data_IF_082379567015
#
_entry.id   IF_082379567015
#
_cell.length_a   1.000
_cell.length_b   1.000
_cell.length_c   1.000
_cell.angle_alpha   90.00
_cell.angle_beta   90.00
_cell.angle_gamma   90.00
#
_symmetry.space_group_name_H-M   'P 1'
#
loop_
_entity.id
_entity.type
_entity.pdbx_description
1 polymer ?
#
# COMPACT_ATOMS: atom_id res chain seq x y z
N UNK A 1 13.65 -16.05 17.39
CA UNK A 1 13.05 -15.80 18.10
C UNK A 1 11.51 -15.46 17.71
N UNK A 2 10.31 -15.30 19.05
CA UNK A 2 8.91 -15.72 19.10
C UNK A 2 8.60 -14.37 18.85
N UNK A 3 7.74 -13.50 17.97
CA UNK A 3 7.37 -11.97 17.87
C UNK A 3 5.57 -12.44 18.07
N UNK A 4 4.75 -11.64 18.87
CA UNK A 4 3.92 -11.74 18.59
C UNK A 4 3.59 -10.28 18.03
N UNK A 5 2.71 -10.38 16.98
CA UNK A 5 2.59 -9.61 15.90
C UNK A 5 1.12 -9.22 15.84
N UNK A 6 0.61 -7.85 15.66
CA UNK A 6 -0.60 -6.98 16.51
C UNK A 6 -1.38 -6.13 15.14
N UNK A 7 -2.29 -6.55 14.31
CA UNK A 7 -2.45 -6.01 12.78
C UNK A 7 -3.80 -5.42 13.20
N UNK A 8 -4.32 -4.47 13.22
CA UNK A 8 -5.98 -4.39 13.23
C UNK A 8 -6.53 -4.60 11.81
N UNK A 9 -6.42 -5.40 11.30
CA UNK A 9 -6.92 -5.43 9.21
C UNK A 9 -7.27 -6.96 9.12
N UNK A 10 -7.92 -6.94 8.13
CA UNK A 10 -8.46 -8.01 7.46
C UNK A 10 -7.17 -9.01 6.98
N UNK A 11 -6.30 -9.61 7.74
CA UNK A 11 -5.53 -10.43 7.08
C UNK A 11 -5.80 -12.02 5.97
N UNK A 12 -5.28 -11.67 5.27
CA UNK A 12 -4.72 -11.14 4.29
C UNK A 12 -5.97 -11.32 3.35
N UNK A 13 -5.88 -9.56 3.22
CA UNK A 13 -6.69 -8.56 1.92
C UNK A 13 -6.04 -8.39 0.66
N UNK A 14 -6.17 -8.63 -0.08
CA UNK A 14 -4.81 -8.16 -1.29
C UNK A 14 -5.01 -6.67 -1.68
N UNK A 15 -4.78 -5.53 -0.68
CA UNK A 15 -4.93 -4.21 -0.09
C UNK A 15 -3.78 -3.98 0.60
N UNK A 16 -3.22 -2.56 0.38
CA UNK A 16 -2.61 -1.64 1.15
C UNK A 16 -1.63 -2.10 2.22
N UNK A 17 -1.72 -2.29 3.34
CA UNK A 17 -1.45 -2.76 5.03
C UNK A 17 -1.26 -4.00 4.77
N UNK A 18 -2.46 -5.06 4.47
CA UNK A 18 -2.06 -6.13 4.80
C UNK A 18 -0.92 -7.10 3.53
N UNK A 19 -1.25 -6.26 2.91
CA UNK A 19 0.01 -6.83 1.29
C UNK A 19 1.82 -6.05 2.54
N UNK A 20 1.56 -5.56 2.74
CA UNK A 20 3.19 -5.11 3.63
C UNK A 20 2.83 -6.04 4.96
N UNK A 21 2.07 -6.18 5.41
CA UNK A 21 1.86 -7.26 7.17
C UNK A 21 2.53 -8.38 5.97
N UNK A 22 2.11 -8.72 5.08
CA UNK A 22 2.14 -10.06 4.40
C UNK A 22 4.22 -10.43 4.31
N UNK A 23 4.66 -9.07 3.82
CA UNK A 23 6.35 -9.21 3.47
C UNK A 23 6.64 -9.12 4.71
N UNK A 24 6.21 -8.58 5.70
CA UNK A 24 7.17 -8.48 7.16
C UNK A 24 7.21 -9.68 7.49
N UNK A 25 5.90 -10.45 7.59
CA UNK A 25 5.91 -11.81 8.11
C UNK A 25 6.67 -12.68 7.09
N UNK A 26 6.64 -12.57 5.67
CA UNK A 26 7.53 -13.50 5.22
C UNK A 26 9.21 -13.32 5.48
N UNK A 27 9.25 -11.98 5.66
CA UNK A 27 10.79 -11.36 5.84
C UNK A 27 11.50 -12.18 7.20
N UNK A 28 10.28 -11.78 8.09
CA UNK A 28 10.43 -12.37 9.56
C UNK A 28 10.79 -14.16 9.49
N UNK A 29 9.84 -14.60 9.09
CA UNK A 29 9.69 -16.12 8.56
C UNK A 29 11.39 -16.34 7.93
N UNK A 30 11.86 -16.04 6.70
CA UNK A 30 13.26 -16.77 6.10
C UNK A 30 14.27 -15.62 6.96
N UNK A 31 13.99 -14.86 8.19
CA UNK A 31 15.42 -14.18 8.73
C UNK A 31 15.27 -15.70 9.87
N UNK A 32 13.97 -16.65 9.97
CA UNK A 32 14.32 -17.91 11.28
C UNK A 32 13.19 -17.47 12.20
N UNK A 33 12.46 -16.81 12.33
CA UNK A 33 11.49 -16.36 13.30
C UNK A 33 10.65 -16.90 13.33
N UNK A 34 9.59 -16.61 14.40
CA UNK A 34 7.91 -17.75 14.62
C UNK A 34 7.35 -16.10 15.06
N UNK A 35 6.15 -16.04 14.04
CA UNK A 35 5.34 -15.02 14.27
C UNK A 35 3.83 -15.12 14.68
N UNK A 36 3.09 -15.16 15.56
CA UNK A 36 2.22 -14.99 16.37
C UNK A 36 1.25 -14.34 15.71
N UNK A 37 0.75 -13.80 14.67
CA UNK A 37 -0.32 -12.88 13.74
C UNK A 37 -1.32 -12.64 14.42
N UNK A 38 -1.89 -11.92 15.62
CA UNK A 38 -3.13 -11.43 16.23
C UNK A 38 -4.10 -10.21 15.35
N UNK A 39 -5.11 -10.22 14.74
CA UNK A 39 -5.44 -10.10 13.52
C UNK A 39 -7.70 -9.94 13.33
N UNK A 40 -8.21 -9.20 13.18
CA UNK A 40 -9.47 -9.71 12.96
C UNK A 40 -9.93 -10.58 12.19
N UNK A 41 -11.28 -11.28 12.58
CA UNK A 41 -11.99 -12.20 11.87
C UNK A 41 -11.63 -12.75 10.37
N UNK A 42 -12.22 -11.44 10.07
CA UNK A 42 -11.79 -10.71 8.50
C UNK A 42 -10.43 -11.33 7.74
N UNK A 43 -10.32 -12.15 6.35
CA UNK A 43 -9.38 -12.21 5.44
C UNK A 43 -9.35 -13.92 5.21
N UNK A 44 -7.95 -13.89 4.28
CA UNK A 44 -7.74 -15.17 3.81
C UNK A 44 -6.65 -15.63 4.43
N UNK A 45 -6.30 -17.32 4.96
CA UNK A 45 -5.23 -18.01 5.55
C UNK A 45 -4.15 -17.90 4.35
N UNK A 46 -2.92 -17.51 4.87
CA UNK A 46 -1.33 -17.47 3.86
C UNK A 46 -0.81 -18.51 4.98
N UNK A 47 -0.16 -19.52 4.10
CA UNK A 47 0.58 -20.77 4.59
C UNK A 47 2.10 -19.66 4.26
N UNK A 48 3.33 -19.40 5.60
CA UNK A 48 4.22 -19.20 5.36
C UNK A 48 4.87 -19.63 6.66
N UNK A 49 5.95 -20.33 6.62
CA UNK A 49 6.68 -21.18 7.52
C UNK A 49 7.01 -20.21 9.03
N UNK A 50 6.59 -20.56 10.12
CA UNK A 50 6.56 -20.25 11.28
C UNK A 50 5.65 -18.95 11.70
N UNK A 51 4.29 -19.02 10.66
CA UNK A 51 4.14 -18.04 11.14
C UNK A 51 2.38 -18.44 12.09
N UNK A 52 1.91 -18.41 12.77
CA UNK A 52 0.72 -18.45 13.57
C UNK A 52 -0.59 -17.63 13.32
N UNK A 53 -1.64 -17.51 12.53
CA UNK A 53 -2.99 -16.53 12.69
C UNK A 53 -3.61 -16.87 13.36
N UNK A 54 -4.01 -15.85 14.42
CA UNK A 54 -4.82 -15.79 15.86
C UNK A 54 -5.86 -14.87 15.34
N UNK A 55 -7.06 -15.42 14.69
CA UNK A 55 -8.19 -14.41 14.61
C UNK A 55 -8.96 -13.81 15.76
N UNK A 56 -9.62 -12.45 15.86
CA UNK A 56 -10.14 -12.87 17.00
C UNK A 56 -11.39 -13.04 16.66
N UNK A 57 -12.28 -13.46 17.30
CA UNK A 57 -13.76 -13.99 16.84
C UNK A 57 -14.52 -13.10 16.30
N UNK A 58 -16.04 -13.30 15.62
CA UNK A 58 -17.14 -12.33 15.00
C UNK A 58 -18.08 -12.55 15.99
N UNK A 59 -17.59 -11.31 16.50
CA UNK A 59 -19.07 -11.31 17.94
C UNK A 59 -19.86 -10.00 17.27
N UNK A 60 -19.55 -9.44 16.22
CA UNK A 60 -20.45 -8.57 15.77
C UNK A 60 -21.03 -8.56 14.66
N UNK A 61 -21.36 -9.69 13.83
CA UNK A 61 -21.12 -9.81 12.32
C UNK A 61 -21.25 -8.93 11.09
N UNK A 62 -19.81 -7.89 11.69
CA UNK A 62 -18.97 -6.99 10.71
C UNK A 62 -18.71 -8.06 9.55
N UNK A 63 -19.33 -7.87 8.13
CA UNK A 63 -18.69 -8.48 7.15
C UNK A 63 -17.69 -7.72 6.06
N UNK A 64 -17.32 -6.93 6.27
CA UNK A 64 -16.64 -5.27 5.70
C UNK A 64 -15.94 -4.57 6.52
N UNK A 65 -14.72 -3.98 6.37
CA UNK A 65 -13.92 -3.14 7.38
C UNK A 65 -13.55 -2.14 6.35
N UNK A 66 -14.20 -0.83 6.47
CA UNK A 66 -13.75 0.11 5.65
C UNK A 66 -12.40 1.14 6.04
N UNK A 67 -11.73 1.22 4.99
CA UNK A 67 -10.60 1.77 4.80
C UNK A 67 -10.22 3.12 5.80
N UNK A 68 -9.39 3.69 6.62
CA UNK A 68 -9.03 4.75 7.23
C UNK A 68 -9.75 4.80 8.55
N UNK A 69 -9.83 5.66 9.45
CA UNK A 69 -10.87 5.77 10.45
C UNK A 69 -12.42 5.08 10.97
N UNK A 70 -12.72 4.43 11.84
CA UNK A 70 -14.44 4.04 11.70
C UNK A 70 -14.18 3.58 12.73
N UNK A 71 -15.71 4.01 13.60
CA UNK A 71 -16.18 3.60 14.62
C UNK A 71 -15.71 1.84 14.98
N UNK A 72 -16.72 0.96 13.51
CA UNK A 72 -16.76 -0.10 13.42
C UNK A 72 -15.61 -1.08 13.93
N UNK A 73 -13.96 -0.07 13.32
CA UNK A 73 -12.55 -1.08 14.43
C UNK A 73 -12.75 -1.16 16.08
N UNK A 74 -13.43 0.12 16.49
CA UNK A 74 -12.99 0.17 18.06
C UNK A 74 -13.78 -1.32 18.96
N UNK A 75 -15.03 -1.70 18.68
CA UNK A 75 -15.33 -2.74 19.12
C UNK A 75 -14.17 -4.30 18.80
N UNK A 76 -13.50 -4.20 17.38
CA UNK A 76 -12.43 -4.84 17.24
C UNK A 76 -11.37 -4.73 17.51
N UNK A 77 -10.77 -3.73 17.99
CA UNK A 77 -9.69 -3.57 18.47
C UNK A 77 -9.25 -4.01 19.95
N UNK A 78 -10.43 -3.46 20.71
CA UNK A 78 -10.85 -4.24 21.91
C UNK A 78 -10.56 -5.64 21.77
N UNK A 79 -11.50 -6.00 21.04
CA UNK A 79 -11.04 -7.60 21.29
C UNK A 79 -10.00 -8.42 20.67
N UNK A 80 -9.00 -7.76 19.74
CA UNK A 80 -7.57 -7.50 19.59
C UNK A 80 -7.09 -7.46 20.59
N UNK A 81 -7.32 -6.39 21.65
CA UNK A 81 -6.28 -6.37 22.67
C UNK A 81 -6.45 -7.61 23.64
N UNK A 82 -7.54 -7.62 23.96
CA UNK A 82 -7.96 -9.18 24.50
C UNK A 82 -7.30 -10.22 24.27
N UNK A 83 -7.86 -10.55 23.03
CA UNK A 83 -6.75 -11.85 22.39
C UNK A 83 -5.17 -11.52 22.42
N UNK A 84 -4.20 -10.46 22.22
CA UNK A 84 -3.08 -10.21 22.27
C UNK A 84 -2.74 -10.38 23.96
N UNK A 85 -3.57 -9.70 25.06
CA UNK A 85 -3.03 -10.02 26.55
C UNK A 85 -3.10 -11.54 26.87
N UNK A 86 -4.26 -11.44 26.77
CA UNK A 86 -4.67 -13.27 26.61
C UNK A 86 -3.10 -14.57 26.38
N UNK A 87 -2.83 -14.08 24.99
CA UNK A 87 -1.30 -14.71 24.18
C UNK A 87 -0.69 -14.43 25.15
N UNK A 88 -0.21 -12.68 25.31
CA UNK A 88 1.10 -12.81 26.41
C UNK A 88 1.01 -13.14 27.67
N UNK A 89 -0.26 -13.94 28.37
CA UNK A 89 -0.50 -14.22 29.66
C UNK A 89 0.09 -15.74 29.39
N UNK A 90 -0.45 -16.47 28.31
CA UNK A 90 -0.45 -17.96 28.13
C UNK A 90 1.30 -18.29 27.13
N UNK A 91 2.06 -17.53 27.05
CA UNK A 91 3.30 -17.90 26.27
C UNK A 91 4.10 -16.67 26.46
N UNK A 92 5.39 -16.93 26.45
CA UNK A 92 6.63 -15.97 26.45
C UNK A 92 6.69 -15.94 25.14
N UNK A 93 6.80 -14.16 24.42
CA UNK A 93 7.22 -13.95 23.79
C UNK A 93 9.17 -13.00 23.83
N UNK A 94 9.52 -13.10 22.63
CA UNK A 94 10.57 -11.72 22.63
C UNK A 94 10.29 -10.03 22.22
N UNK A 95 9.70 -10.77 21.55
CA UNK A 95 9.46 -9.03 21.01
C UNK A 95 7.68 -8.79 20.60
N UNK A 96 7.45 -7.63 20.89
CA UNK A 96 6.08 -7.09 20.02
C UNK A 96 6.26 -6.12 18.72
N UNK A 97 5.23 -6.47 17.79
CA UNK A 97 5.45 -5.91 16.65
C UNK A 97 4.19 -5.34 16.16
N UNK A 98 3.98 -3.97 16.24
CA UNK A 98 2.62 -3.71 15.88
C UNK A 98 2.33 -2.59 14.30
N UNK A 99 1.40 -2.84 14.34
CA UNK A 99 0.72 -1.92 13.21
C UNK A 99 -0.49 -1.28 13.48
N UNK A 100 -0.28 0.15 12.73
CA UNK A 100 -1.47 1.17 12.53
C UNK A 100 -1.71 1.40 14.55
N UNK A 101 -3.45 1.44 14.65
CA UNK A 101 -3.92 1.47 15.63
C UNK A 101 -3.58 0.77 16.80
N UNK A 102 -2.71 -0.56 16.54
CA UNK A 102 -2.25 -1.62 17.56
C UNK A 102 -0.97 -1.07 18.19
N UNK A 103 -0.45 -0.39 17.31
CA UNK A 103 0.41 0.82 18.50
C UNK A 103 0.62 1.28 19.68
N UNK A 104 -0.55 1.41 20.19
CA UNK A 104 -1.30 2.08 21.33
C UNK A 104 -0.74 0.83 22.26
N UNK A 105 -1.59 -0.53 22.04
CA UNK A 105 -1.81 -1.36 23.25
C UNK A 105 -0.73 -2.14 23.05
N UNK A 106 0.34 -2.08 21.61
CA UNK A 106 1.41 -2.90 21.52
C UNK A 106 2.26 -2.22 22.50
N UNK A 107 2.44 -0.98 22.62
CA UNK A 107 3.44 -0.48 22.98
C UNK A 107 2.82 -0.49 24.84
N UNK A 108 1.66 -0.41 25.53
CA UNK A 108 1.79 -0.68 26.45
C UNK A 108 1.84 -1.92 27.14
N UNK A 109 1.43 -3.22 26.32
CA UNK A 109 1.79 -4.60 26.41
C UNK A 109 3.04 -4.38 26.71
N UNK A 110 3.27 -4.09 25.50
CA UNK A 110 5.66 -4.31 26.28
C UNK A 110 5.97 -3.76 27.06
N UNK A 111 5.34 -2.70 27.41
CA UNK A 111 5.74 -2.30 28.57
C UNK A 111 5.75 -2.93 30.24
N UNK A 112 4.56 -3.61 29.93
CA UNK A 112 3.81 -4.29 31.10
C UNK A 112 4.53 -5.28 31.27
N UNK A 113 5.21 -6.56 30.23
CA UNK A 113 5.89 -7.51 30.18
C UNK A 113 7.21 -7.05 30.18
N UNK A 114 7.33 -5.65 29.55
CA UNK A 114 9.32 -5.71 29.88
C UNK A 114 9.86 -6.31 28.81
N UNK A 115 9.15 -6.36 28.07
CA UNK A 115 9.81 -6.77 26.15
C UNK A 115 9.92 -5.63 25.42
N UNK A 116 11.11 -5.61 24.11
CA UNK A 116 11.11 -4.80 23.51
C UNK A 116 9.43 -4.38 22.08
N UNK A 117 9.66 -3.04 21.87
CA UNK A 117 8.17 -3.19 20.95
C UNK A 117 8.69 -2.34 19.69
N UNK A 118 8.63 -3.10 18.44
CA UNK A 118 8.53 -2.24 16.73
C UNK A 118 7.36 -1.88 16.78
N UNK A 119 7.21 -0.25 16.35
CA UNK A 119 6.09 -0.07 15.66
C UNK A 119 6.03 -0.01 14.15
N UNK A 120 5.52 -0.18 13.34
CA UNK A 120 4.98 -0.28 11.98
C UNK A 120 4.29 0.78 11.85
N UNK A 121 4.77 1.84 10.86
CA UNK A 121 4.03 3.30 11.13
C UNK A 121 3.48 3.33 9.47
N UNK A 122 2.36 2.69 9.31
CA UNK A 122 1.35 3.09 7.67
C UNK A 122 1.24 4.33 7.43
N UNK A 123 0.76 4.92 8.48
CA UNK A 123 -0.14 6.35 8.62
C UNK A 123 0.39 7.32 9.59
N UNK A 124 0.19 8.50 9.78
CA UNK A 124 -0.08 9.42 10.86
C UNK A 124 -1.63 9.09 11.32
N UNK A 125 -2.08 8.53 12.39
CA UNK A 125 -3.22 8.79 12.70
C UNK A 125 -3.96 10.24 13.32
N UNK A 126 -2.99 11.25 13.47
CA UNK A 126 -3.75 12.28 13.72
C UNK A 126 -4.11 13.22 12.05
N UNK A 127 -3.01 12.46 11.21
CA UNK A 127 -3.38 12.72 9.84
C UNK A 127 -4.12 11.94 9.44
N UNK A 128 -4.35 11.56 9.03
CA UNK A 128 -5.88 10.24 8.92
C UNK A 128 -7.25 11.32 9.67
N UNK A 129 -7.23 11.33 10.52
CA UNK A 129 -8.38 12.57 11.42
C UNK A 129 -8.78 13.52 10.45
N UNK A 130 -7.94 14.23 10.05
CA UNK A 130 -7.94 15.32 9.30
C UNK A 130 -8.22 14.92 7.84
N UNK A 131 -7.68 14.25 7.68
CA UNK A 131 -8.03 13.52 5.72
C UNK A 131 -8.87 12.60 5.55
N UNK A 132 -9.70 11.93 6.46
CA UNK A 132 -10.86 11.79 6.07
C UNK A 132 -11.96 12.09 6.56
N UNK A 133 -11.79 13.46 7.52
CA UNK A 133 -12.88 14.26 8.15
C UNK A 133 -13.58 14.03 8.95
N UNK A 134 -13.02 13.19 10.07
CA UNK A 134 -13.30 12.00 10.80
C UNK A 134 -13.62 12.70 12.11
N UNK A 135 -12.80 14.01 12.59
CA UNK A 135 -13.13 14.52 13.53
C UNK A 135 -12.67 16.16 13.15
N UNK A 136 -13.30 17.28 13.47
CA UNK A 136 -12.91 18.75 13.61
C UNK A 136 -12.28 19.27 14.95
N UNK A 137 -12.61 18.06 15.98
CA UNK A 137 -12.53 18.40 17.62
C UNK A 137 -10.81 18.41 17.64
N UNK A 138 -10.21 19.66 18.40
CA UNK A 138 -9.06 20.04 18.63
C UNK A 138 -8.66 19.24 19.91
N UNK A 139 -9.50 18.96 20.96
CA UNK A 139 -9.45 18.11 22.17
C UNK A 139 -9.22 16.44 21.06
N UNK A 140 -9.77 15.68 20.29
CA UNK A 140 -9.55 14.47 19.57
C UNK A 140 -7.67 14.68 19.09
N UNK A 141 -8.13 15.45 18.36
CA UNK A 141 -6.30 15.72 17.98
C UNK A 141 -5.74 15.61 18.51
N UNK A 142 -5.47 16.67 19.52
CA UNK A 142 -4.78 16.61 21.02
C UNK A 142 -4.40 15.03 21.55
N UNK A 143 -5.35 14.41 21.73
CA UNK A 143 -5.05 12.85 22.47
C UNK A 143 -4.71 11.87 21.38
N UNK A 144 -5.25 12.08 20.11
CA UNK A 144 -4.32 11.12 19.06
C UNK A 144 -2.55 11.56 18.71
N UNK A 145 -2.26 12.90 18.99
CA UNK A 145 -1.36 13.05 19.40
C UNK A 145 0.14 12.97 20.15
N UNK A 146 -0.64 13.10 21.46
CA UNK A 146 -0.27 12.48 22.62
C UNK A 146 -0.08 11.03 22.75
N UNK A 147 -0.92 10.07 22.12
CA UNK A 147 -0.81 8.22 21.56
C UNK A 147 0.30 8.67 20.62
N UNK A 148 0.05 8.88 19.51
CA UNK A 148 1.15 8.66 18.50
C UNK A 148 2.67 9.31 19.51
N UNK A 149 3.14 10.26 19.87
CA UNK A 149 3.83 10.05 21.18
C UNK A 149 4.55 9.14 21.99
N UNK A 150 3.06 8.71 22.37
CA UNK A 150 3.67 7.50 23.57
C UNK A 150 3.92 6.49 22.84
N UNK A 151 3.05 6.37 21.82
CA UNK A 151 3.91 4.46 20.65
C UNK A 151 5.67 5.46 20.63
N UNK A 152 6.02 6.32 19.87
CA UNK A 152 6.92 6.64 18.87
C UNK A 152 8.12 6.72 20.45
N UNK A 153 8.18 7.32 21.35
CA UNK A 153 8.91 7.09 22.56
C UNK A 153 8.82 6.00 23.21
N UNK A 154 7.99 5.46 23.02
CA UNK A 154 8.53 3.96 23.78
C UNK A 154 8.87 2.28 23.02
N UNK A 155 8.55 2.67 21.93
CA UNK A 155 9.32 1.83 20.51
C UNK A 155 10.42 1.74 20.51
N UNK A 156 11.31 1.05 20.62
CA UNK A 156 12.57 0.55 20.46
C UNK A 156 13.35 1.43 18.94
N UNK A 157 12.12 0.30 17.78
CA UNK A 157 12.47 0.81 16.78
C UNK A 157 10.79 1.33 15.93
N UNK A 158 11.03 2.36 15.29
CA UNK A 158 9.80 2.67 14.48
C UNK A 158 10.21 2.40 12.15
N UNK A 159 9.30 1.93 11.85
CA UNK A 159 9.41 1.60 10.33
C UNK A 159 8.16 2.51 9.86
N UNK A 160 8.46 3.12 9.13
CA UNK A 160 7.91 4.07 8.19
C UNK A 160 7.94 3.14 6.88
N UNK A 161 7.02 3.92 6.43
CA UNK A 161 6.60 3.21 4.67
C UNK A 161 7.06 3.71 3.48
N UNK A 162 6.99 5.51 3.89
CA UNK A 162 7.24 6.59 2.75
C UNK A 162 8.02 7.98 3.73
N UNK A 163 8.95 8.28 2.61
CA UNK A 163 9.61 9.91 3.07
C UNK A 163 8.84 10.75 4.28
N UNK A 164 7.18 10.75 3.37
CA UNK A 164 6.30 11.69 4.15
C UNK A 164 6.36 11.16 5.75
N UNK A 165 6.24 9.97 6.07
CA UNK A 165 6.22 9.87 7.36
C UNK A 165 7.99 9.69 8.60
N UNK A 166 8.75 9.86 7.47
CA UNK A 166 10.22 9.56 8.32
C UNK A 166 10.27 11.14 8.12
N UNK A 167 9.77 12.42 7.64
CA UNK A 167 10.17 13.31 7.87
C UNK A 167 9.28 14.20 9.06
N UNK A 168 7.92 13.17 9.31
CA UNK A 168 7.08 13.56 10.58
C UNK A 168 7.95 13.23 11.60
N UNK A 169 8.53 11.95 11.63
CA UNK A 169 9.36 11.55 12.83
C UNK A 169 10.45 12.70 13.24
N UNK A 170 11.22 13.02 11.57
CA UNK A 170 12.40 13.69 12.14
C UNK A 170 11.55 15.47 13.07
N UNK A 171 10.48 15.61 12.21
CA UNK A 171 9.67 16.71 13.04
C UNK A 171 9.55 16.55 14.51
N UNK A 172 8.74 15.38 15.15
CA UNK A 172 8.57 15.07 16.46
C UNK A 172 9.63 14.99 16.97
N UNK A 173 10.89 14.80 16.77
CA UNK A 173 11.97 14.32 17.31
C UNK A 173 12.49 13.26 17.24
N UNK A 174 11.70 12.17 16.52
CA UNK A 174 12.38 10.29 17.20
C UNK A 174 12.94 10.06 15.83
N UNK A 175 13.40 10.76 14.71
CA UNK A 175 14.65 10.42 13.29
C UNK A 175 15.42 9.22 14.16
N UNK A 176 15.81 9.61 15.22
CA UNK A 176 16.77 7.98 15.10
C UNK A 176 16.42 6.90 15.47
N UNK A 177 14.76 6.69 15.83
CA UNK A 177 14.27 5.71 15.59
C UNK A 177 13.70 4.65 14.19
N UNK A 178 13.76 6.05 13.50
CA UNK A 178 12.79 5.68 11.94
C UNK A 178 13.65 4.83 11.09
N UNK A 179 13.15 3.94 10.72
CA UNK A 179 13.89 3.12 9.45
C UNK A 179 12.95 3.13 8.62
N UNK A 180 12.99 3.32 7.38
CA UNK A 180 12.48 3.61 5.93
C UNK A 180 12.54 2.35 5.54
N UNK A 181 11.34 1.95 5.09
CA UNK A 181 11.18 0.59 4.88
C UNK A 181 10.05 0.69 3.67
N UNK A 182 10.46 1.29 2.35
CA UNK A 182 9.32 1.54 1.54
C UNK A 182 8.46 0.26 1.15
N UNK A 183 7.70 -0.23 0.49
CA UNK A 183 6.79 -1.37 -0.26
C UNK A 183 7.27 -1.94 -1.10
N UNK A 184 7.83 -3.35 -0.88
CA UNK A 184 7.72 -3.86 -1.93
C UNK A 184 6.50 -5.11 -2.37
N UNK A 185 6.82 -4.87 -3.37
CA UNK A 185 5.79 -6.20 -4.03
C UNK A 185 6.74 -7.15 -5.15
N UNK A 186 6.42 -8.07 -4.56
CA UNK A 186 7.49 -9.16 -5.51
C UNK A 186 6.57 -10.50 -5.34
N UNK A 187 5.26 -10.73 -5.40
CA UNK A 187 5.05 -11.99 -5.11
C UNK A 187 5.34 -12.73 -6.36
N UNK A 188 5.67 -14.09 -5.96
CA UNK A 188 6.26 -15.42 -7.01
C UNK A 188 4.83 -15.34 -7.61
N UNK A 189 4.57 -14.94 -8.59
CA UNK A 189 3.57 -15.13 -9.72
C UNK A 189 4.05 -16.24 -10.74
N UNK A 190 3.46 -17.13 -11.42
CA UNK A 190 3.56 -18.09 -12.49
C UNK A 190 4.22 -17.00 -13.50
N UNK A 191 5.19 -17.23 -13.97
CA UNK A 191 5.28 -16.30 -15.63
C UNK A 191 4.36 -16.48 -16.63
N UNK A 192 3.87 -15.55 -17.19
CA UNK A 192 2.93 -15.54 -17.93
C UNK A 192 3.10 -15.29 -19.31
N UNK A 193 2.86 -15.91 -20.05
CA UNK A 193 3.19 -16.53 -21.20
C UNK A 193 2.70 -15.52 -22.43
N UNK A 194 3.75 -15.15 -24.01
CA UNK A 194 3.40 -14.19 -24.52
C UNK A 194 2.13 -14.28 -25.34
N UNK A 195 1.68 -15.35 -25.37
CA UNK A 195 0.21 -15.94 -26.10
C UNK A 195 -1.19 -15.30 -25.07
N UNK A 196 -0.82 -15.86 -23.54
CA UNK A 196 -1.81 -15.19 -22.60
C UNK A 196 -1.98 -14.08 -22.66
N UNK A 197 -0.86 -12.91 -22.82
CA UNK A 197 -0.66 -11.66 -22.93
C UNK A 197 -1.52 -11.15 -23.88
N UNK A 198 -1.35 -11.85 -25.31
CA UNK A 198 -1.52 -11.34 -26.54
C UNK A 198 -3.28 -11.71 -26.58
N UNK A 199 -3.54 -12.93 -26.40
CA UNK A 199 -5.56 -13.16 -26.14
C UNK A 199 -5.80 -12.27 -25.29
N UNK A 200 -5.37 -11.87 -24.17
CA UNK A 200 -5.93 -10.54 -23.48
C UNK A 200 -5.90 -9.34 -23.52
N UNK A 201 -4.91 -9.04 -24.38
CA UNK A 201 -4.66 -7.93 -24.86
C UNK A 201 -5.90 -7.29 -25.92
N UNK A 202 -6.08 -8.54 -26.62
CA UNK A 202 -7.07 -8.11 -27.52
C UNK A 202 -8.67 -8.21 -26.95
N UNK A 203 -9.09 -8.84 -26.36
CA UNK A 203 -10.31 -8.33 -25.46
C UNK A 203 -10.42 -6.33 -25.36
N UNK A 204 -9.76 -5.99 -25.23
CA UNK A 204 -9.64 -4.43 -24.70
C UNK A 204 -9.24 -3.77 -25.64
N UNK A 205 -8.14 -3.95 -26.63
CA UNK A 205 -7.68 -3.73 -28.22
C UNK A 205 -7.39 -4.26 -28.87
N UNK A 206 -7.89 -3.98 -30.30
CA UNK A 206 -7.59 -3.95 -31.44
C UNK A 206 -5.89 -4.41 -32.25
N UNK A 207 -5.39 -4.78 -32.88
CA UNK A 207 -4.06 -5.04 -33.55
C UNK A 207 -3.60 -3.22 -33.47
N UNK A 208 -2.66 -2.64 -33.14
CA UNK A 208 -1.96 -1.21 -33.15
C UNK A 208 -2.83 -0.33 -32.23
N UNK A 209 -4.20 -0.63 -31.48
CA UNK A 209 -4.51 0.04 -30.26
C UNK A 209 -3.53 -0.07 -29.20
N UNK A 210 -3.11 1.20 -28.50
CA UNK A 210 -2.49 1.85 -27.57
C UNK A 210 -3.40 1.29 -26.14
N UNK A 211 -2.73 0.51 -25.11
CA UNK A 211 -3.73 0.68 -23.66
C UNK A 211 -3.04 1.67 -22.77
N UNK A 212 -3.72 2.61 -22.36
CA UNK A 212 -3.47 3.31 -21.15
C UNK A 212 -4.06 2.40 -19.88
N UNK A 213 -3.44 2.29 -18.54
CA UNK A 213 -3.48 0.77 -18.01
C UNK A 213 -3.77 1.92 -16.50
N UNK A 214 -5.12 1.88 -16.05
CA UNK A 214 -5.20 2.07 -14.32
C UNK A 214 -5.25 1.05 -13.54
N UNK A 215 -4.55 0.45 -12.69
CA UNK A 215 -5.12 -0.64 -11.34
C UNK A 215 -4.52 0.09 -10.07
N UNK A 216 -6.12 -0.23 -9.43
CA UNK A 216 -6.30 -0.30 -7.72
C UNK A 216 -8.02 0.32 -7.83
N UNK A 217 -8.16 0.48 -6.31
CA UNK A 217 -9.66 0.86 -5.71
C UNK A 217 -10.06 2.73 -6.52
N UNK A 218 -11.18 2.72 -6.13
CA UNK A 218 -11.45 3.38 -6.99
C UNK A 218 -12.11 4.79 -6.17
N UNK A 219 -11.17 4.63 -5.04
CA UNK A 219 -11.68 5.98 -3.71
C UNK A 219 -11.00 7.47 -4.67
N UNK A 220 -12.03 8.22 -4.65
CA UNK A 220 -11.89 9.58 -4.67
C UNK A 220 -10.39 10.34 -4.65
N UNK A 221 -9.51 10.35 -3.61
CA UNK A 221 -8.01 10.22 -4.18
C UNK A 221 -6.92 9.65 -5.33
N UNK A 222 -8.13 8.73 -5.43
CA UNK A 222 -7.18 7.94 -7.05
C UNK A 222 -7.40 8.43 -8.29
N UNK A 223 -8.52 9.91 -8.05
CA UNK A 223 -8.78 10.39 -9.68
C UNK A 223 -9.18 9.46 -10.48
N UNK A 224 -9.63 8.73 -10.55
CA UNK A 224 -10.53 8.03 -11.52
C UNK A 224 -11.59 9.20 -12.64
N UNK A 225 -12.34 9.96 -11.54
CA UNK A 225 -12.94 10.75 -12.75
C UNK A 225 -12.49 11.65 -13.72
N UNK A 226 -11.26 12.06 -12.93
CA UNK A 226 -10.33 13.16 -13.25
C UNK A 226 -9.16 12.20 -14.63
N UNK A 227 -9.12 10.95 -14.52
CA UNK A 227 -8.35 10.28 -15.55
C UNK A 227 -9.75 10.32 -17.49
N UNK A 228 -10.70 10.09 -16.54
CA UNK A 228 -11.72 9.96 -17.66
C UNK A 228 -12.04 11.00 -18.57
N UNK A 229 -11.88 12.66 -17.28
CA UNK A 229 -12.05 13.73 -17.83
C UNK A 229 -10.36 13.72 -19.09
N UNK A 230 -9.73 13.36 -18.63
CA UNK A 230 -8.24 13.35 -19.42
C UNK A 230 -8.62 12.62 -20.73
N UNK A 231 -9.07 10.87 -20.54
CA UNK A 231 -9.26 10.31 -21.56
C UNK A 231 -10.16 11.09 -22.89
N UNK A 232 -11.22 11.90 -22.69
CA UNK A 232 -12.22 12.90 -23.59
C UNK A 232 -11.12 13.64 -24.15
N UNK A 233 -9.94 14.31 -23.67
CA UNK A 233 -9.24 14.98 -24.41
C UNK A 233 -8.62 14.55 -25.59
N UNK A 234 -8.32 12.86 -25.25
CA UNK A 234 -7.04 12.28 -26.24
C UNK A 234 -8.23 11.72 -27.29
N UNK A 235 -8.53 12.68 -28.41
CA UNK A 235 -9.18 12.08 -29.30
C UNK A 235 -8.79 11.06 -30.66
N UNK A 236 -8.01 10.40 -30.07
CA UNK A 236 -6.53 9.35 -31.13
C UNK A 236 -7.91 8.08 -30.71
N UNK A 237 -8.26 7.94 -31.89
CA UNK A 237 -8.76 6.36 -31.93
C UNK A 237 -8.08 5.16 -31.79
N UNK A 238 -6.89 5.14 -31.86
CA UNK A 238 -5.67 4.40 -31.57
C UNK A 238 -5.50 3.97 -30.24
N UNK A 239 -6.09 5.16 -29.20
CA UNK A 239 -5.85 4.80 -27.89
C UNK A 239 -7.60 4.51 -26.46
N UNK A 240 -7.05 3.07 -26.16
CA UNK A 240 -8.10 2.55 -25.42
C UNK A 240 -7.68 2.89 -23.68
N UNK A 241 -8.61 2.78 -22.59
CA UNK A 241 -8.06 3.23 -21.53
C UNK A 241 -8.84 1.29 -20.98
N UNK A 242 -8.24 1.28 -19.86
CA UNK A 242 -8.22 -0.35 -19.19
C UNK A 242 -7.95 0.47 -18.15
N UNK A 243 -9.45 0.16 -16.67
CA UNK A 243 -9.52 0.39 -15.62
C UNK A 243 -9.64 -0.72 -14.99
N UNK A 244 -8.66 -0.98 -13.78
CA UNK A 244 -8.42 -2.41 -13.41
C UNK A 244 -8.99 -2.68 -11.77
N UNK A 245 -9.78 -3.24 -11.41
CA UNK A 245 -10.55 -2.68 -9.76
C UNK A 245 -11.56 -1.74 -9.79
N UNK A 246 -11.51 -1.16 -8.25
CA UNK A 246 -13.16 -0.45 -7.81
C UNK A 246 -13.85 -1.50 -7.55
N UNK A 247 -15.04 -0.74 -6.65
CA UNK A 247 -16.25 -2.01 -6.55
C UNK A 247 -16.98 -1.34 -7.07
N UNK A 248 -18.13 -2.99 -7.15
CA UNK A 248 -19.39 -2.58 -7.99
C UNK A 248 -19.85 -1.38 -8.51
N UNK A 249 -20.34 -0.94 -7.27
CA UNK A 249 -20.87 0.89 -7.15
C UNK A 249 -19.85 2.01 -7.78
N UNK A 250 -18.99 1.70 -7.81
CA UNK A 250 -18.08 2.94 -8.11
C UNK A 250 -17.48 2.47 -9.67
N UNK A 251 -17.44 1.15 -10.09
CA UNK A 251 -17.39 1.20 -11.63
C UNK A 251 -18.74 1.47 -12.70
N UNK A 252 -19.70 0.97 -11.56
CA UNK A 252 -20.78 1.54 -12.41
C UNK A 252 -21.35 2.96 -12.24
N UNK A 253 -20.92 3.94 -11.33
CA UNK A 253 -20.78 5.43 -11.07
C UNK A 253 -19.80 5.77 -12.66
N UNK A 254 -18.55 5.52 -12.92
CA UNK A 254 -17.56 5.81 -13.53
C UNK A 254 -18.21 5.28 -15.07
N UNK A 255 -18.78 4.24 -15.10
CA UNK A 255 -19.47 4.09 -16.51
C UNK A 255 -20.29 4.93 -17.06
N UNK A 256 -21.07 5.24 -15.94
CA UNK A 256 -22.04 6.47 -16.40
C UNK A 256 -21.11 7.87 -16.45
N UNK A 257 -20.11 7.89 -16.06
CA UNK A 257 -19.63 9.03 -16.57
C UNK A 257 -18.60 9.01 -17.76
N UNK A 258 -18.64 7.78 -18.08
CA UNK A 258 -18.23 7.71 -19.44
C UNK A 258 -18.90 7.88 -20.58
N UNK A 259 -19.94 7.44 -20.61
CA UNK A 259 -21.09 7.30 -20.87
C UNK A 259 -21.72 8.98 -21.54
N UNK A 260 -21.58 9.86 -19.94
CA UNK A 260 -21.70 11.20 -20.52
C UNK A 260 -20.60 12.19 -20.74
N UNK A 261 -19.16 11.36 -20.74
CA UNK A 261 -18.22 11.88 -21.54
C UNK A 261 -18.14 11.55 -22.83
N UNK A 262 -18.94 10.95 -24.07
CA UNK A 262 -18.70 10.16 -25.10
C UNK A 262 -17.82 9.30 -25.41
N UNK A 263 -17.24 8.64 -23.94
CA UNK A 263 -15.82 7.64 -24.40
C UNK A 263 -16.50 6.23 -23.84
N UNK A 264 -16.97 5.82 -24.15
CA UNK A 264 -17.47 4.55 -23.69
C UNK A 264 -17.15 3.32 -24.60
N UNK A 265 -17.04 3.74 -25.49
CA UNK A 265 -16.54 2.51 -26.86
C UNK A 265 -14.89 2.42 -26.65
N UNK A 266 -13.99 2.90 -26.05
CA UNK A 266 -12.87 3.17 -25.50
C UNK A 266 -11.73 3.02 -24.34
N UNK A 267 -12.83 2.94 -22.73
CA UNK A 267 -12.92 3.36 -21.94
C UNK A 267 -13.73 1.67 -21.27
N UNK A 268 -12.18 0.58 -20.78
CA UNK A 268 -13.12 -0.73 -20.18
C UNK A 268 -12.89 -0.78 -19.04
N UNK A 269 -13.66 -1.35 -18.04
CA UNK A 269 -13.81 -1.40 -16.66
C UNK A 269 -13.58 -2.98 -15.93
N UNK A 270 -12.60 -4.01 -15.32
CA UNK A 270 -13.28 -4.92 -15.29
C UNK A 270 -13.00 -5.36 -14.09
N UNK A 271 -13.89 -4.36 -13.03
CA UNK A 271 -14.05 -4.25 -11.42
C UNK A 271 -12.89 -5.37 -11.15
N UNK A 272 -12.98 -5.30 -9.37
CA UNK A 272 -12.25 -6.34 -8.61
C UNK A 272 -11.85 -7.74 -9.63
N UNK A 273 -10.29 -7.91 -9.70
CA UNK A 273 -9.49 -8.97 -10.10
C UNK A 273 -8.34 -9.55 -9.10
N UNK A 274 -8.33 -10.81 -8.92
CA UNK A 274 -7.54 -11.84 -7.80
C UNK A 274 -6.20 -10.63 -8.20
N UNK A 275 -5.97 -10.85 -6.64
CA UNK A 275 -4.26 -10.46 -7.32
C UNK A 275 -3.22 -11.18 -8.04
N UNK A 276 -3.20 -12.12 -7.97
CA UNK A 276 -2.64 -13.21 -8.93
C UNK A 276 -2.61 -12.86 -10.42
N UNK A 277 -3.80 -12.10 -10.81
CA UNK A 277 -4.10 -11.54 -12.40
C UNK A 277 -3.30 -10.03 -12.42
N UNK A 278 -2.97 -9.67 -11.55
CA UNK A 278 -2.56 -7.90 -11.56
C UNK A 278 -1.47 -7.80 -12.46
N UNK A 279 -0.23 -8.61 -12.20
CA UNK A 279 0.75 -9.08 -13.10
C UNK A 279 0.96 -9.44 -14.67
N UNK A 280 -0.57 -9.67 -15.35
CA UNK A 280 -1.30 -10.01 -16.48
C UNK A 280 -1.45 -8.70 -17.00
N UNK A 281 -3.20 -7.99 -16.21
CA UNK A 281 -3.32 -6.85 -16.43
C UNK A 281 -2.16 -5.60 -16.67
N UNK A 282 -1.07 -5.37 -16.05
CA UNK A 282 0.07 -4.67 -16.08
C UNK A 282 0.72 -5.28 -17.30
N UNK A 283 1.00 -6.20 -18.02
CA UNK A 283 1.94 -6.38 -19.02
C UNK A 283 0.62 -5.84 -20.10
N UNK A 284 -0.38 -5.62 -20.15
CA UNK A 284 -1.36 -5.17 -20.95
C UNK A 284 -1.01 -3.81 -21.53
N UNK A 285 -0.78 -3.21 -20.92
CA UNK A 285 -0.58 -2.09 -20.73
C UNK A 285 0.85 -1.54 -21.33
N UNK A 286 0.14 -0.29 -22.49
CA UNK A 286 1.24 0.30 -23.32
C UNK A 286 2.07 1.76 -22.50
N UNK A 287 1.10 2.45 -21.46
CA UNK A 287 1.65 3.48 -20.55
C UNK A 287 0.72 3.05 -19.18
N UNK A 288 1.32 3.17 -18.00
CA UNK A 288 0.53 3.11 -16.49
C UNK A 288 0.57 4.22 -16.45
N UNK A 289 -1.27 4.41 -15.60
CA UNK A 289 -1.16 5.45 -14.73
C UNK A 289 -1.59 5.98 -13.42
N UNK A 290 -0.84 7.19 -13.14
CA UNK A 290 -1.30 6.97 -11.14
C UNK A 290 -1.59 8.77 -11.40
N UNK A 291 -2.96 8.88 -11.39
CA UNK A 291 -3.46 10.17 -11.25
C UNK A 291 -4.06 10.49 -10.33
N UNK A 292 -3.31 10.68 -9.17
CA UNK A 292 -3.96 11.13 -7.28
C UNK A 292 -3.99 12.35 -8.13
N UNK A 293 -5.10 13.04 -7.11
CA UNK A 293 -5.47 14.36 -6.76
C UNK A 293 -4.74 14.69 -5.39
N UNK A 294 -4.70 13.77 -4.34
CA UNK A 294 -4.18 13.57 -2.82
C UNK A 294 -4.01 12.84 -2.34
N UNK A 295 -3.22 13.09 -1.11
CA UNK A 295 -2.77 11.73 -0.21
C UNK A 295 -1.29 12.06 0.20
N UNK A 296 -0.53 11.72 0.72
CA UNK A 296 0.84 11.61 1.61
C UNK A 296 1.61 10.79 1.45
N UNK A 297 0.64 9.47 1.38
CA UNK A 297 1.65 7.78 1.17
C UNK A 297 2.18 7.53 -0.15
N UNK A 298 3.24 6.89 -0.55
CA UNK A 298 3.01 6.43 -2.06
C UNK A 298 2.46 5.14 -2.05
N UNK A 299 1.59 5.16 -3.63
CA UNK A 299 0.63 4.21 -3.83
C UNK A 299 1.32 3.17 -3.90
N UNK A 300 1.01 2.05 -3.89
CA UNK A 300 2.07 0.45 -4.10
C UNK A 300 2.34 0.33 -4.99
N UNK A 301 1.43 0.24 -6.29
CA UNK A 301 1.04 0.09 -7.63
C UNK A 301 2.32 0.72 -8.03
N UNK A 302 2.98 2.10 -7.75
CA UNK A 302 4.54 2.38 -8.13
C UNK A 302 5.23 1.76 -8.42
N UNK A 303 5.40 0.90 -7.22
CA UNK A 303 6.54 -0.10 -7.08
C UNK A 303 6.53 -1.10 -8.41
N UNK A 304 5.26 -1.95 -8.18
CA UNK A 304 5.03 -2.79 -9.67
C UNK A 304 5.32 -2.24 -11.12
N UNK A 305 4.52 -0.87 -11.19
CA UNK A 305 4.77 -0.20 -12.09
C UNK A 305 6.59 0.19 -12.37
N UNK A 306 6.98 0.65 -11.47
CA UNK A 306 8.81 0.76 -12.30
C UNK A 306 8.89 -0.26 -12.54
N UNK A 307 9.11 -1.34 -11.87
CA UNK A 307 9.56 -2.89 -12.20
C UNK A 307 9.07 -3.31 -13.15
N UNK A 308 7.81 -3.16 -14.31
CA UNK A 308 7.45 -3.28 -15.71
C UNK A 308 7.86 -2.76 -16.52
N UNK A 309 8.82 -2.00 -16.76
CA UNK A 309 9.72 -1.42 -17.34
C UNK A 309 8.72 -0.44 -18.52
N UNK A 310 7.55 -0.22 -18.16
CA UNK A 310 6.68 0.65 -19.10
C UNK A 310 6.47 1.98 -18.47
N UNK A 311 6.38 2.58 -19.48
CA UNK A 311 6.05 4.52 -19.35
C UNK A 311 5.02 4.53 -17.86
N UNK A 312 5.49 5.47 -17.25
CA UNK A 312 4.97 5.33 -16.03
C UNK A 312 4.15 7.20 -15.99
N UNK A 313 2.79 7.39 -16.14
CA UNK A 313 2.72 8.65 -16.13
C UNK A 313 1.78 9.16 -14.48
N UNK A 314 1.90 9.95 -14.05
CA UNK A 314 1.82 10.50 -12.33
C UNK A 314 1.46 11.71 -12.51
N UNK A 315 0.81 11.77 -11.20
CA UNK A 315 0.53 13.81 -10.70
C UNK A 315 2.00 14.06 -10.27
N UNK A 316 1.99 15.50 -10.45
CA UNK A 316 3.11 15.85 -10.18
C UNK A 316 3.05 16.06 -8.09
N UNK A 317 2.68 15.17 -7.23
CA UNK A 317 2.40 15.80 -6.04
C UNK A 317 3.06 14.97 -4.87
N UNK A 318 3.13 15.24 -3.89
CA UNK A 318 4.25 14.37 -3.06
C UNK A 318 3.87 13.09 -2.59
N UNK A 319 2.64 12.39 -2.94
CA UNK A 319 2.59 11.43 -3.02
C UNK A 319 3.45 10.52 -4.03
N UNK A 320 3.46 10.89 -5.47
CA UNK A 320 4.24 10.50 -6.04
C UNK A 320 5.93 10.77 -6.25
N UNK A 321 5.75 12.24 -5.54
CA UNK A 321 7.04 12.21 -5.92
C UNK A 321 8.38 11.89 -4.66
N UNK A 322 7.54 11.37 -4.20
CA UNK A 322 9.04 10.31 -3.02
C UNK A 322 9.50 9.61 -3.74
N UNK A 323 9.11 8.92 -4.87
CA UNK A 323 9.87 8.06 -5.67
C UNK A 323 10.03 8.40 -6.78
N UNK A 324 9.30 9.37 -7.59
CA UNK A 324 9.12 9.10 -8.85
C UNK A 324 9.84 11.20 -9.56
N UNK A 325 10.44 10.70 -10.23
CA UNK A 325 10.90 11.99 -10.82
C UNK A 325 11.10 12.19 -12.16
N UNK A 326 11.44 13.19 -13.43
CA UNK A 326 11.46 12.67 -14.68
C UNK A 326 12.27 12.39 -15.27
N UNK A 327 13.50 12.07 -14.47
CA UNK A 327 14.26 10.64 -15.38
C UNK A 327 13.67 9.21 -15.49
N UNK A 328 12.59 9.26 -14.77
CA UNK A 328 12.07 7.79 -14.67
C UNK A 328 10.39 7.52 -14.64
N UNK A 329 9.94 8.68 -14.78
CA UNK A 329 8.70 8.85 -15.18
C UNK A 329 8.17 9.82 -15.64
N UNK A 330 6.58 10.30 -16.37
CA UNK A 330 6.13 11.81 -16.65
C UNK A 330 5.45 12.01 -15.56
N UNK A 331 5.80 12.86 -14.88
CA UNK A 331 5.42 13.64 -13.60
C UNK A 331 4.78 15.34 -14.79
N UNK A 332 3.48 15.34 -14.32
CA UNK A 332 2.17 16.03 -15.00
C UNK A 332 1.36 16.68 -13.96
N UNK A 333 0.93 17.88 -14.06
CA UNK A 333 0.13 18.99 -13.21
C UNK A 333 -0.67 18.56 -13.15
N UNK A 334 -1.57 18.39 -11.50
CA UNK A 334 -3.11 18.27 -11.69
C UNK A 334 -3.82 18.60 -12.48
N UNK A 335 -3.81 18.52 -13.74
CA UNK A 335 -4.89 19.26 -14.30
C UNK A 335 -5.15 18.63 -15.65
N UNK A 336 -6.50 18.38 -16.31
CA UNK A 336 -7.17 17.32 -17.09
C UNK A 336 -5.85 17.37 -18.38
N UNK A 337 -5.25 18.98 -19.46
CA UNK A 337 -4.99 18.93 -20.10
C UNK A 337 -3.57 18.45 -19.65
N UNK A 338 -2.90 18.55 -18.83
CA UNK A 338 -1.63 18.48 -18.51
C UNK A 338 -1.64 16.59 -18.20
N UNK A 339 -2.46 16.40 -18.19
CA UNK A 339 -2.50 14.47 -17.55
C UNK A 339 -2.42 14.17 -19.13
N UNK A 340 -3.65 14.53 -19.97
CA UNK A 340 -3.72 14.27 -21.34
C UNK A 340 -2.46 14.35 -22.25
N UNK A 341 -1.91 15.44 -22.10
CA UNK A 341 -0.83 15.25 -22.86
C UNK A 341 0.59 14.76 -22.51
N UNK A 342 0.47 14.48 -21.03
CA UNK A 342 1.68 13.43 -20.35
C UNK A 342 1.27 12.17 -21.27
N UNK A 343 -0.09 11.55 -21.04
CA UNK A 343 -0.89 10.16 -21.71
C UNK A 343 -0.05 10.17 -22.90
N UNK A 344 -0.30 11.17 -23.68
CA UNK A 344 0.26 10.86 -25.08
C UNK A 344 1.65 11.20 -25.53
N UNK A 345 2.59 11.86 -24.48
CA UNK A 345 3.87 11.89 -24.92
C UNK A 345 4.39 10.44 -24.06
N UNK A 346 3.63 10.06 -23.09
CA UNK A 346 4.14 8.70 -22.71
C UNK A 346 4.36 7.55 -23.65
N UNK A 347 2.67 7.58 -24.50
CA UNK A 347 2.52 6.43 -25.29
C UNK A 347 3.50 6.48 -26.81
N UNK A 348 3.54 7.94 -27.16
CA UNK A 348 4.31 8.14 -28.53
C UNK A 348 5.52 8.28 -28.64
N UNK A 349 6.42 8.95 -27.86
CA UNK A 349 7.60 9.30 -27.79
C UNK A 349 8.59 8.64 -27.12
N UNK A 350 9.88 8.53 -27.57
CA UNK A 350 11.16 7.59 -27.34
C UNK A 350 11.56 7.82 -25.91
N UNK A 351 11.43 9.25 -25.45
CA UNK A 351 12.19 9.71 -24.25
C UNK A 351 11.48 8.82 -23.13
N UNK A 352 10.26 8.60 -23.21
CA UNK A 352 9.22 7.79 -22.23
C UNK A 352 9.79 6.64 -21.81
N UNK A 353 9.98 5.93 -22.81
CA UNK A 353 10.31 4.71 -22.88
C UNK A 353 12.34 4.64 -22.05
N UNK A 354 12.64 5.42 -22.14
CA UNK A 354 14.23 5.45 -21.81
C UNK A 354 13.96 5.98 -20.46
N UNK A 355 12.85 6.66 -19.92
CA UNK A 355 12.74 7.09 -19.08
C UNK A 355 12.00 5.65 -17.83
N UNK A 356 11.24 4.96 -18.91
CA UNK A 356 10.95 3.71 -18.37
C UNK A 356 11.80 2.45 -18.05
N UNK A 357 13.23 2.57 -18.91
CA UNK A 357 14.10 1.63 -18.68
C UNK A 357 15.02 1.98 -17.23
N UNK A 358 15.45 3.45 -17.29
CA UNK A 358 15.44 4.08 -15.96
C UNK A 358 14.82 2.96 -14.76
N UNK A 359 13.62 3.55 -15.12
CA UNK A 359 12.86 3.08 -13.79
C UNK A 359 12.92 1.52 -13.64
N UNK A 360 12.88 1.07 -14.37
CA UNK A 360 13.44 -0.42 -14.00
C UNK A 360 14.66 -0.64 -13.42
N UNK A 361 15.90 -0.08 -14.21
CA UNK A 361 17.04 -0.34 -13.49
C UNK A 361 17.52 0.17 -11.83
N UNK A 362 16.48 1.17 -11.91
CA UNK A 362 16.45 1.82 -10.35
C UNK A 362 15.89 0.59 -9.46
N UNK A 363 14.54 0.48 -9.88
CA UNK A 363 13.63 -0.45 -9.52
C UNK A 363 14.33 -1.71 -8.88
N UNK A 364 14.97 -2.58 -10.11
CA UNK A 364 15.98 -4.00 -9.56
C UNK A 364 16.95 -3.69 -8.80
N UNK A 365 17.57 -2.18 -8.83
CA UNK A 365 18.23 -1.92 -7.35
C UNK A 365 17.85 -1.67 -6.23
N UNK A 366 17.01 -0.91 -6.03
CA UNK A 366 16.53 -0.20 -4.58
C UNK A 366 15.05 -1.02 -4.11
N UNK A 367 14.33 -1.47 -4.89
CA UNK A 367 13.01 -2.30 -4.24
C UNK A 367 13.28 -4.06 -4.47
N UNK A 368 14.52 -4.35 -3.71
CA UNK A 368 14.79 -5.79 -4.04
C UNK A 368 14.32 -6.56 -2.65
N UNK A 369 14.35 -7.71 -2.62
CA UNK A 369 13.43 -8.76 -1.56
C UNK A 369 14.95 -9.16 -0.09
N UNK A 370 16.49 -9.16 -1.27
CA UNK A 370 17.03 -8.98 -0.14
C UNK A 370 17.58 -7.70 0.72
N UNK A 371 17.48 -6.63 0.24
CA UNK A 371 17.34 -5.54 0.78
C UNK A 371 16.22 -5.43 1.80
N UNK A 372 15.21 -5.18 1.32
CA UNK A 372 13.92 -5.28 2.41
C UNK A 372 14.28 -5.94 3.15
N UNK A 373 14.57 -7.42 3.24
CA UNK A 373 14.73 -8.39 4.50
C UNK A 373 16.01 -7.69 5.18
N UNK A 374 17.26 -7.53 4.75
CA UNK A 374 18.58 -6.71 5.12
C UNK A 374 17.76 -5.58 6.66
N UNK A 375 17.08 -4.61 5.58
CA UNK A 375 16.55 -3.28 6.58
C UNK A 375 15.61 -4.50 7.92
N UNK A 376 14.72 -5.08 7.63
CA UNK A 376 13.99 -5.89 8.64
C UNK A 376 14.89 -6.63 9.89
N UNK A 377 16.28 -7.36 9.26
CA UNK A 377 17.24 -8.04 10.20
C UNK A 377 17.57 -6.29 11.16
N UNK A 378 18.12 -5.36 10.45
CA UNK A 378 18.97 -4.09 11.28
C UNK A 378 17.80 -3.68 11.92
N UNK A 379 16.51 -3.36 12.14
CA UNK A 379 15.54 -3.26 12.96
C UNK A 379 15.24 -4.11 13.70
N UNK A 380 15.16 -5.43 13.61
CA UNK A 380 15.09 -6.29 14.79
C UNK A 380 16.29 -6.37 15.68
N UNK A 381 17.50 -6.41 15.23
CA UNK A 381 19.24 -5.93 16.11
C UNK A 381 18.91 -4.73 16.90
N UNK A 382 18.39 -3.71 15.81
CA UNK A 382 18.57 -2.29 17.09
C UNK A 382 17.43 -2.83 17.77
N UNK A 383 15.92 -3.29 17.92
CA UNK A 383 15.30 -3.29 18.76
C UNK A 383 15.49 -4.38 19.98
N UNK A 384 16.67 -5.44 19.61
CA UNK A 384 16.95 -6.31 20.73
C UNK A 384 18.12 -6.81 21.00
N UNK A 385 18.90 -5.63 20.63
CA UNK A 385 20.71 -5.92 20.12
C UNK A 385 21.39 -5.46 21.45
N UNK A 386 20.46 -4.59 21.63
CA UNK A 386 20.78 -3.99 23.46
C UNK A 386 20.89 -4.93 24.87
N UNK A 387 20.36 -5.80 24.81
CA UNK A 387 20.23 -6.83 25.94
C UNK A 387 21.21 -7.73 26.43
N UNK A 388 22.01 -8.56 25.23
CA UNK A 388 23.29 -8.85 25.55
C UNK A 388 24.76 -8.47 25.90
N UNK A 389 24.58 -7.87 26.68
CA UNK A 389 25.91 -8.07 27.74
C UNK A 389 25.93 -8.98 28.69
N UNK A 390 26.86 -9.89 28.30
CA UNK A 390 27.04 -10.81 29.17
C UNK A 390 27.52 -10.49 30.53
#
# INVERSE_FOLDING_TARGET
MKILMLAPEPFFQPRGTPISIYFRIKALSDLGHNVDLVTYHLGEDKRINGLKILRIPDLFSIKRIKIGPSFTKIPLDFLLLCKATWQMMKKHYDLIFSHEEAGWFGTALAKIWGIPHIYDMHSSLPQQLENFGFSRSKLIKRIFLRLERFVLKNSKAVIVICLDLEAKLKELGFEAKARLLENFIDFEYPEISEDEIRRKREEYAPRGVKIVLYVGNFQPYQGIPFLLEAAEKIRDGRVNFLLVGGESADVEKMKRMAMYLNISDRVHFTGQVAHSKVPLFISLGDVLVSPRRSGTNTPLKIYSFLKSGKPVVATNLWTHTQVLNNKISVLVEPEVESLAKGIYFALFNEEAKERARAAREMADREFTYPRYKKIISDVLEKACGGGRKS
#
